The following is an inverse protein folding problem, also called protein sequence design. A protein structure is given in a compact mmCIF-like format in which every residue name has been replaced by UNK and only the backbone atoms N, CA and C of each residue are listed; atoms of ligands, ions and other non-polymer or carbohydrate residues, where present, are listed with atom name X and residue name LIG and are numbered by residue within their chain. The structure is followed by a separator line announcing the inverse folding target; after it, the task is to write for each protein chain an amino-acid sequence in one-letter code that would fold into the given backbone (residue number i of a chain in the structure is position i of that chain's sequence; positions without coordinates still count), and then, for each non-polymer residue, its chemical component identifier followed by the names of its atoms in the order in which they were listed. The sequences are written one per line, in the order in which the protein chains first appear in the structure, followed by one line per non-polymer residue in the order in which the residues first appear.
data_IF_215684438600
#
_entry.id   IF_215684438600
#
_cell.length_a   1.000
_cell.length_b   1.000
_cell.length_c   1.000
_cell.angle_alpha   90.00
_cell.angle_beta   90.00
_cell.angle_gamma   90.00
#
_symmetry.space_group_name_H-M   'P 1'
#
loop_
_entity.id
_entity.type
_entity.pdbx_description
1 polymer ?
#
# COMPACT_ATOMS: atom_id res chain seq x y z
N UNK A 1 -3.95 35.59 -18.14
CA UNK A 1 -5.21 34.97 -16.75
C UNK A 1 -5.62 33.73 -17.44
N UNK A 2 -4.78 33.28 -16.22
CA UNK A 2 -4.63 31.41 -16.45
C UNK A 2 -5.08 30.54 -14.59
N UNK A 3 -6.41 31.18 -14.20
CA UNK A 3 -6.52 30.67 -13.29
C UNK A 3 -8.12 29.85 -13.19
N UNK A 4 -8.28 29.01 -14.24
CA UNK A 4 -9.61 28.41 -14.21
C UNK A 4 -9.32 26.96 -14.64
N UNK A 5 -8.30 26.63 -14.99
CA UNK A 5 -8.13 24.89 -15.27
C UNK A 5 -7.64 24.05 -14.19
N UNK A 6 -7.18 24.73 -13.15
CA UNK A 6 -6.75 23.57 -12.23
C UNK A 6 -7.72 23.29 -11.54
N UNK A 7 -8.80 23.93 -11.01
CA UNK A 7 -9.81 23.36 -10.06
C UNK A 7 -10.90 21.93 -10.67
N UNK A 8 -10.64 21.68 -12.03
CA UNK A 8 -11.05 21.10 -12.92
C UNK A 8 -10.49 19.56 -13.21
N UNK A 9 -9.08 19.95 -13.07
CA UNK A 9 -8.03 18.41 -13.40
C UNK A 9 -7.84 18.21 -12.02
N UNK A 10 -8.22 19.04 -10.74
CA UNK A 10 -7.84 17.66 -9.34
C UNK A 10 -9.44 17.16 -9.61
N UNK A 11 -10.45 18.12 -9.61
CA UNK A 11 -11.91 17.15 -9.34
C UNK A 11 -11.86 15.65 -10.24
N UNK A 12 -11.60 16.12 -11.80
CA UNK A 12 -11.13 14.23 -12.96
C UNK A 12 -9.86 13.67 -12.32
N UNK A 13 -8.87 14.39 -11.78
CA UNK A 13 -8.23 12.85 -10.84
C UNK A 13 -8.56 12.21 -10.02
N UNK A 14 -9.19 13.16 -8.97
CA UNK A 14 -9.98 12.51 -7.67
C UNK A 14 -10.71 11.30 -7.98
N UNK A 15 -11.78 11.52 -9.05
CA UNK A 15 -12.95 10.79 -10.25
C UNK A 15 -12.34 9.51 -10.29
N UNK A 16 -10.87 9.84 -11.16
CA UNK A 16 -10.34 8.47 -11.92
C UNK A 16 -9.63 7.38 -10.51
N UNK A 17 -9.27 8.19 -9.13
CA UNK A 17 -8.60 7.55 -8.23
C UNK A 17 -9.54 7.22 -7.66
N UNK A 18 -11.07 7.75 -6.94
CA UNK A 18 -11.55 6.85 -6.47
C UNK A 18 -12.14 5.79 -6.84
N UNK A 19 -11.91 5.46 -8.23
CA UNK A 19 -11.95 4.23 -8.81
C UNK A 19 -11.25 3.01 -9.23
N UNK A 20 -9.88 4.04 -8.65
CA UNK A 20 -9.16 2.77 -9.17
C UNK A 20 -8.85 2.37 -7.25
N UNK A 21 -9.17 2.62 -6.65
CA UNK A 21 -9.12 2.77 -4.62
C UNK A 21 -10.21 1.52 -4.61
N UNK A 22 -11.25 1.67 -5.08
CA UNK A 22 -12.71 0.58 -4.89
C UNK A 22 -12.17 -0.43 -5.25
N UNK A 23 -11.28 -0.89 -6.54
CA UNK A 23 -10.80 -2.20 -6.72
C UNK A 23 -9.74 -2.30 -6.52
N UNK A 24 -8.88 -1.89 -5.15
CA UNK A 24 -7.82 -2.43 -4.29
C UNK A 24 -8.69 -2.91 -2.79
N UNK A 25 -9.87 -2.38 -2.37
CA UNK A 25 -10.47 -2.66 -1.47
C UNK A 25 -11.04 -4.45 -1.36
N UNK A 26 -10.03 -5.49 -2.12
CA UNK A 26 -10.75 -6.76 -1.70
C UNK A 26 -10.28 -7.33 -1.02
N UNK A 27 -11.26 -7.96 -0.07
CA UNK A 27 -10.39 -8.29 1.99
C UNK A 27 -10.10 -9.71 1.62
N UNK A 28 -9.68 -10.32 2.20
CA UNK A 28 -8.89 -11.94 2.09
C UNK A 28 -9.76 -12.68 2.83
N UNK A 29 -10.26 -13.70 2.59
CA UNK A 29 -10.84 -14.13 3.11
C UNK A 29 -10.32 -15.07 4.46
N UNK A 30 -10.42 -15.15 5.87
CA UNK A 30 -9.47 -15.99 6.35
C UNK A 30 -10.55 -17.50 6.65
N UNK A 31 -9.61 -18.05 5.28
CA UNK A 31 -10.18 -19.58 5.71
C UNK A 31 -8.99 -20.29 7.06
N UNK A 32 -9.30 -21.58 7.45
CA UNK A 32 -8.55 -22.59 8.55
C UNK A 32 -7.71 -22.79 8.25
N UNK A 33 -6.38 -22.61 8.24
CA UNK A 33 -5.04 -22.89 8.44
C UNK A 33 -4.33 -23.79 9.08
N UNK A 34 -4.06 -24.76 8.45
CA UNK A 34 -3.17 -26.14 9.29
C UNK A 34 -1.93 -25.57 9.60
N UNK A 35 -0.93 -26.71 10.34
CA UNK A 35 0.25 -26.23 11.24
C UNK A 35 1.39 -25.57 10.15
N UNK A 36 1.40 -26.48 8.67
CA UNK A 36 2.30 -26.05 7.82
C UNK A 36 2.09 -24.51 7.21
N UNK A 37 0.82 -24.26 7.29
CA UNK A 37 0.25 -23.01 6.74
C UNK A 37 0.55 -21.56 7.42
N UNK A 38 0.21 -22.23 9.00
CA UNK A 38 0.77 -21.66 10.25
C UNK A 38 2.20 -20.96 10.19
N UNK A 39 2.95 -21.91 9.79
CA UNK A 39 4.57 -21.27 9.83
C UNK A 39 4.77 -20.23 8.51
N UNK A 40 4.30 -21.21 7.21
CA UNK A 40 4.27 -20.09 6.20
C UNK A 40 3.53 -19.00 6.53
N UNK A 41 2.57 -18.74 6.99
CA UNK A 41 2.14 -17.35 7.83
C UNK A 41 2.82 -16.33 8.42
N UNK A 42 3.08 -17.01 9.40
CA UNK A 42 4.66 -16.23 10.28
C UNK A 42 5.80 -15.91 9.40
N UNK A 43 6.21 -16.61 8.58
CA UNK A 43 7.13 -16.78 7.47
C UNK A 43 6.94 -15.26 6.58
N UNK A 44 5.87 -14.97 6.20
CA UNK A 44 4.99 -14.23 5.28
C UNK A 44 4.71 -13.36 6.25
N UNK A 45 4.55 -13.07 7.22
CA UNK A 45 4.79 -11.87 7.95
C UNK A 45 5.72 -11.52 8.71
N UNK A 46 6.68 -11.52 8.41
CA UNK A 46 8.07 -11.32 8.50
C UNK A 46 8.56 -10.80 7.63
N UNK A 47 8.43 -10.98 6.56
CA UNK A 47 8.64 -10.87 4.83
C UNK A 47 7.60 -9.70 4.86
N UNK A 48 6.76 -9.72 5.38
CA UNK A 48 5.94 -8.49 5.44
C UNK A 48 6.06 -7.29 6.07
N UNK A 49 6.63 -7.55 6.96
CA UNK A 49 7.92 -6.63 7.74
C UNK A 49 8.52 -5.96 7.28
N UNK A 50 9.29 -6.40 7.04
CA UNK A 50 10.64 -6.18 6.66
C UNK A 50 10.65 -5.38 5.02
N UNK A 51 9.60 -5.60 4.59
CA UNK A 51 9.55 -5.03 2.85
C UNK A 51 8.91 -3.46 3.52
N UNK A 52 7.70 -3.84 4.22
CA UNK A 52 7.40 -2.05 4.85
C UNK A 52 8.57 -1.59 5.16
N UNK A 53 9.55 -2.17 6.06
CA UNK A 53 10.41 -1.41 6.39
C UNK A 53 11.14 -0.95 5.54
N UNK A 54 11.13 -1.23 4.11
CA UNK A 54 12.16 -0.70 3.08
C UNK A 54 11.52 0.55 2.23
N UNK A 55 10.57 0.63 3.05
CA UNK A 55 9.30 2.12 2.64
C UNK A 55 9.52 2.92 2.90
N UNK A 56 9.62 4.52 2.19
CA UNK A 56 10.12 5.90 3.13
C UNK A 56 9.00 5.75 4.34
N UNK A 57 9.03 6.50 5.44
CA UNK A 57 8.33 6.57 6.75
C UNK A 57 6.49 7.14 6.12
N UNK A 58 6.42 7.78 5.31
CA UNK A 58 5.73 8.68 4.85
C UNK A 58 4.73 7.83 3.71
N UNK A 59 5.06 7.01 3.17
CA UNK A 59 4.65 5.93 1.89
C UNK A 59 4.01 4.49 3.30
N UNK A 60 4.93 4.71 3.74
CA UNK A 60 4.71 3.57 5.03
C UNK A 60 3.21 3.90 5.70
N UNK A 61 3.07 5.21 6.39
CA UNK A 61 2.38 5.53 6.95
C UNK A 61 0.82 5.89 6.67
N UNK A 62 1.12 6.63 5.10
CA UNK A 62 -0.05 6.47 4.37
C UNK A 62 -0.81 5.43 3.78
N UNK A 63 0.00 4.06 3.85
CA UNK A 63 -0.92 2.55 3.49
C UNK A 63 -1.11 1.88 4.81
N UNK A 64 -0.62 1.83 5.66
CA UNK A 64 -1.09 1.73 6.96
C UNK A 64 -2.35 1.96 7.56
N UNK A 65 -2.28 3.96 7.32
CA UNK A 65 -3.75 4.53 7.76
C UNK A 65 -4.69 4.74 6.39
N UNK A 66 -4.54 4.02 5.42
CA UNK A 66 -5.29 3.24 4.34
C UNK A 66 -5.92 1.83 4.68
N UNK A 67 -4.99 0.99 5.00
CA UNK A 67 -5.27 -0.27 5.41
C UNK A 67 -6.28 -0.24 6.58
N UNK A 68 -5.86 0.39 7.51
CA UNK A 68 -6.60 0.79 8.67
C UNK A 68 -7.85 1.07 8.21
N UNK A 69 -8.37 1.55 7.40
CA UNK A 69 -9.49 1.93 6.60
C UNK A 69 -9.93 3.39 6.77
N UNK A 70 -9.00 3.86 7.01
CA UNK A 70 -9.12 5.52 6.86
C UNK A 70 -9.70 6.34 5.50
N UNK A 71 -10.29 7.27 5.56
CA UNK A 71 -10.44 8.08 4.65
C UNK A 71 -9.01 9.06 4.26
N UNK A 72 -9.34 9.19 2.23
CA UNK A 72 -8.25 10.33 2.27
C UNK A 72 -8.42 11.07 2.84
N UNK A 73 -9.28 12.03 3.67
CA UNK A 73 -9.48 13.39 3.94
C UNK A 73 -8.35 13.27 5.25
N UNK A 74 -8.72 11.82 6.36
CA UNK A 74 -8.51 11.90 7.11
C UNK A 74 -6.57 11.39 6.73
N UNK A 75 -6.53 10.68 6.33
CA UNK A 75 -4.73 10.13 5.75
C UNK A 75 -4.27 11.70 5.73
N UNK A 76 -4.76 12.47 4.81
CA UNK A 76 -4.27 13.75 4.55
C UNK A 76 -4.09 14.59 6.17
N UNK A 77 -5.09 14.49 6.77
CA UNK A 77 -5.34 15.44 8.13
C UNK A 77 -4.23 14.59 8.93
N UNK A 78 -3.67 13.43 9.25
CA UNK A 78 -2.72 12.85 9.54
C UNK A 78 -1.63 13.00 9.37
N UNK A 79 -1.10 12.55 8.13
CA UNK A 79 -0.02 12.57 7.24
C UNK A 79 0.79 14.27 6.80
N UNK A 80 0.08 14.92 6.92
CA UNK A 80 0.18 16.64 6.41
C UNK A 80 0.10 16.49 5.09
N UNK A 81 -0.50 15.65 3.92
CA UNK A 81 -0.01 15.53 2.60
C UNK A 81 -1.20 16.25 2.11
N UNK A 82 -1.23 16.70 0.92
CA UNK A 82 -1.97 17.15 -0.14
C UNK A 82 -3.49 16.05 -0.42
N UNK A 83 -4.55 16.26 -0.18
CA UNK A 83 -5.51 15.27 -0.56
C UNK A 83 -5.14 14.78 -2.15
N UNK A 84 -4.99 15.73 -3.14
CA UNK A 84 -4.51 15.36 -4.75
C UNK A 84 -3.15 14.16 -4.32
N UNK A 85 -2.92 14.17 -3.29
CA UNK A 85 -1.20 13.65 -3.66
C UNK A 85 -1.36 12.15 -2.83
N UNK A 86 -2.36 11.82 -1.97
CA UNK A 86 -3.23 10.27 -1.55
C UNK A 86 -2.65 9.01 -2.19
N UNK A 87 -3.84 9.43 -3.31
CA UNK A 87 -3.45 8.14 -4.16
C UNK A 87 -2.01 7.66 -5.11
N UNK A 88 -1.44 9.01 -5.37
CA UNK A 88 0.05 8.89 -5.93
C UNK A 88 0.58 8.20 -4.91
N UNK A 89 0.54 8.87 -3.86
CA UNK A 89 1.27 7.82 -2.37
C UNK A 89 1.03 6.72 -2.09
N UNK A 90 0.11 6.37 -2.13
CA UNK A 90 -0.38 5.00 -2.16
C UNK A 90 -0.11 4.12 -3.11
N UNK A 91 -0.59 4.45 -4.68
CA UNK A 91 -0.43 3.67 -5.76
C UNK A 91 1.23 3.34 -5.67
N UNK A 92 2.52 4.50 -5.32
CA UNK A 92 3.98 4.32 -4.99
C UNK A 92 4.28 3.18 -4.53
N UNK A 93 3.66 3.48 -2.64
CA UNK A 93 3.82 2.71 -1.28
C UNK A 93 3.34 1.43 -1.46
N UNK A 94 2.59 1.13 -2.57
CA UNK A 94 1.77 -0.72 -3.03
C UNK A 94 3.01 -0.60 -3.50
N UNK A 95 3.04 -0.36 -4.89
CA UNK A 95 4.30 -1.56 -5.82
C UNK A 95 5.74 -1.31 -5.51
N UNK A 96 6.03 -0.55 -4.25
CA UNK A 96 7.28 -0.83 -3.59
C UNK A 96 7.16 -1.85 -2.63
N UNK A 97 6.31 -1.72 -2.14
CA UNK A 97 6.07 -3.17 -0.86
C UNK A 97 6.15 -4.39 -1.63
N UNK A 98 5.51 -4.31 -3.19
CA UNK A 98 5.69 -5.53 -3.53
C UNK A 98 6.89 -6.17 -4.15
N UNK A 99 7.81 -5.13 -5.06
CA UNK A 99 8.87 -5.62 -5.44
C UNK A 99 10.02 -5.34 -4.17
N UNK A 100 9.64 -5.14 -2.82
CA UNK A 100 10.80 -5.68 -1.73
C UNK A 100 10.01 -6.81 -0.86
N UNK A 101 8.82 -6.90 -1.05
CA UNK A 101 8.43 -8.74 -0.66
C UNK A 101 8.89 -9.54 -1.42
N UNK A 102 9.11 -9.26 -2.55
CA UNK A 102 9.54 -10.38 -3.67
C UNK A 102 10.69 -10.24 -3.85
N UNK A 103 11.29 -9.37 -3.24
CA UNK A 103 12.94 -9.26 -3.94
C UNK A 103 13.57 -10.36 -2.58
N UNK A 104 12.59 -9.89 -0.98
CA UNK A 104 12.77 -11.02 -0.08
C UNK A 104 12.54 -11.92 -0.22
N UNK A 105 11.84 -12.44 -0.91
CA UNK A 105 11.61 -14.03 -1.51
C UNK A 105 12.35 -14.50 -2.46
N UNK A 106 13.07 -14.07 -3.25
CA UNK A 106 14.35 -14.46 -4.21
C UNK A 106 15.28 -14.44 -2.97
N UNK A 107 15.68 -13.59 -2.58
CA UNK A 107 16.53 -14.01 -1.20
C UNK A 107 16.67 -15.39 0.04
N UNK A 108 15.54 -15.26 -0.09
CA UNK A 108 15.58 -16.49 0.72
C UNK A 108 15.26 -18.17 0.46
N UNK A 109 14.63 -18.07 -1.01
CA UNK A 109 14.56 -19.39 -1.93
C UNK A 109 16.19 -20.00 -2.53
N UNK A 110 17.25 -18.95 -2.68
CA UNK A 110 18.20 -18.89 -2.56
C UNK A 110 19.32 -19.71 -2.02
N UNK A 111 18.78 -19.23 -0.38
CA UNK A 111 19.90 -19.66 0.97
C UNK A 111 18.84 -21.64 0.83
N UNK A 112 17.84 -21.45 0.44
CA UNK A 112 17.44 -22.92 1.32
C UNK A 112 17.66 -24.08 0.31
N UNK A 113 18.79 -23.68 -1.11
CA UNK A 113 19.52 -24.85 -1.93
C UNK A 113 20.31 -25.25 -1.85
N UNK A 114 21.25 -24.44 -0.65
CA UNK A 114 22.54 -24.37 -0.36
C UNK A 114 22.70 -25.94 0.54
#
# INVERSE_FOLDING_TARGET
MVAANMASDEARRAAREKRHLTLLRSEPDAVHTSPEEEIDAATDAVRVRAALEQLTPRDREALLLWDAGMSYDQIAAQTGLARGAIGTTLARARRRLVEAYDAGREGGEHVARG
#
